data_IF_738342856522
#
_entry.id   IF_738342856522
#
_cell.length_a   1.000
_cell.length_b   1.000
_cell.length_c   1.000
_cell.angle_alpha   90.00
_cell.angle_beta   90.00
_cell.angle_gamma   90.00
#
_symmetry.space_group_name_H-M   'P 1'
#
loop_
_entity.id
_entity.type
_entity.pdbx_description
1 polymer ?
#
# COMPACT_ATOMS: atom_id res chain seq x y z
N UNK A 1 -14.95 -10.07 -0.80
CA UNK A 1 -13.71 -9.33 -1.56
C UNK A 1 -13.37 -10.52 -2.28
N UNK A 2 -12.20 -10.40 -3.43
CA UNK A 2 -12.07 -11.06 -3.55
C UNK A 2 -10.26 -10.50 -3.55
N UNK A 3 -9.59 -10.82 -2.73
CA UNK A 3 -7.96 -10.49 -2.04
C UNK A 3 -7.33 -11.05 -2.99
N UNK A 4 -7.00 -12.12 -3.41
CA UNK A 4 -6.32 -12.24 -4.97
C UNK A 4 -6.17 -11.25 -6.29
N UNK A 5 -7.51 -10.27 -6.17
CA UNK A 5 -7.16 -9.17 -6.97
C UNK A 5 -6.23 -8.10 -6.63
N UNK A 6 -7.10 -7.91 -5.15
CA UNK A 6 -6.19 -6.54 -4.03
C UNK A 6 -4.75 -7.08 -4.33
N UNK A 7 -4.05 -8.31 -4.75
CA UNK A 7 -2.88 -8.60 -4.59
C UNK A 7 -2.25 -8.07 -6.05
N UNK A 8 -3.09 -8.55 -7.11
CA UNK A 8 -2.84 -8.12 -8.42
C UNK A 8 -2.20 -6.22 -8.15
N UNK A 9 -3.36 -5.57 -7.94
CA UNK A 9 -3.12 -4.01 -7.80
C UNK A 9 -1.80 -3.57 -7.16
N UNK A 10 -1.76 -4.44 -6.07
CA UNK A 10 -0.58 -4.23 -5.18
C UNK A 10 0.80 -4.36 -5.85
N UNK A 11 0.94 -5.53 -6.16
CA UNK A 11 2.15 -6.22 -7.30
C UNK A 11 2.25 -5.00 -8.54
N UNK A 12 1.45 -4.60 -8.80
CA UNK A 12 1.58 -3.55 -9.63
C UNK A 12 2.14 -2.43 -9.46
N UNK A 13 1.60 -1.91 -8.17
CA UNK A 13 2.34 -1.19 -7.90
C UNK A 13 3.71 -0.89 -7.13
N UNK A 14 3.80 -1.57 -6.84
CA UNK A 14 5.48 -2.50 -6.21
C UNK A 14 6.66 -2.23 -7.20
N UNK A 15 6.07 -2.52 -8.51
CA UNK A 15 7.15 -2.40 -9.93
C UNK A 15 7.42 -0.79 -10.06
N UNK A 16 6.75 -0.11 -9.95
CA UNK A 16 6.99 1.16 -9.71
C UNK A 16 7.59 2.08 -8.91
N UNK A 17 8.21 1.22 -7.70
CA UNK A 17 8.92 1.91 -6.33
C UNK A 17 10.42 1.95 -7.00
N UNK A 18 11.41 3.04 -6.31
CA UNK A 18 12.65 2.85 -6.43
C UNK A 18 13.24 1.44 -6.37
N UNK A 19 14.27 1.08 -6.58
CA UNK A 19 15.05 0.06 -6.47
C UNK A 19 15.70 -0.30 -4.76
N UNK A 20 15.59 0.77 -4.08
CA UNK A 20 16.07 1.23 -2.68
C UNK A 20 14.59 0.77 -1.68
N UNK A 21 13.87 1.10 -2.13
CA UNK A 21 12.25 0.74 -1.28
C UNK A 21 12.22 -0.25 -1.20
N UNK A 22 11.95 -0.72 -2.71
CA UNK A 22 11.91 -2.38 -2.94
C UNK A 22 12.57 -3.41 -2.29
N UNK A 23 13.93 -2.83 -1.83
CA UNK A 23 14.95 -3.64 -0.86
C UNK A 23 14.15 -3.91 0.13
N UNK A 24 14.00 -3.06 1.08
CA UNK A 24 13.15 -2.89 1.91
C UNK A 24 12.10 -3.94 2.48
N UNK A 25 11.41 -4.31 1.76
CA UNK A 25 10.60 -5.34 1.47
C UNK A 25 11.04 -6.17 1.50
N UNK A 26 10.73 -7.21 2.50
CA UNK A 26 11.06 -8.60 2.88
C UNK A 26 10.61 -9.81 1.11
N UNK A 27 11.47 -10.10 0.57
CA UNK A 27 11.91 -10.91 -0.07
C UNK A 27 10.58 -11.92 -0.20
N UNK A 28 10.45 -12.69 1.01
CA UNK A 28 9.54 -13.89 1.38
C UNK A 28 7.79 -13.08 1.57
N UNK A 29 7.98 -11.61 1.76
CA UNK A 29 6.23 -10.65 1.56
C UNK A 29 5.88 -10.32 0.40
N UNK A 30 6.85 -10.09 -0.68
CA UNK A 30 6.86 -10.19 -2.29
C UNK A 30 6.78 -11.11 -2.66
N UNK A 31 7.31 -12.51 -2.52
CA UNK A 31 7.07 -13.39 -2.91
C UNK A 31 5.57 -14.46 -2.99
N UNK A 32 5.34 -13.74 -1.54
CA UNK A 32 3.44 -14.24 -1.20
C UNK A 32 2.40 -13.46 -1.62
N UNK A 33 2.61 -12.44 -2.08
CA UNK A 33 2.04 -11.32 -2.72
C UNK A 33 1.88 -12.29 -4.46
N UNK A 34 2.86 -11.88 -4.97
CA UNK A 34 3.11 -13.00 -6.51
C UNK A 34 2.42 -14.05 -6.25
N UNK A 35 2.62 -15.22 -5.94
CA UNK A 35 1.61 -16.91 -5.52
C UNK A 35 0.55 -16.48 -5.55
N UNK A 36 -0.40 -15.29 -4.61
CA UNK A 36 -1.55 -15.43 -4.27
C UNK A 36 -2.58 -14.69 -4.73
N UNK A 37 -1.76 -13.41 -5.52
CA UNK A 37 -2.30 -12.94 -6.81
C UNK A 37 -3.37 -13.70 -7.99
N UNK A 38 -4.21 -13.26 -8.06
CA UNK A 38 -4.93 -13.32 -9.28
C UNK A 38 -4.30 -13.46 -10.65
N UNK A 39 -4.29 -15.06 -11.63
CA UNK A 39 -3.93 -14.53 -12.55
C UNK A 39 -4.10 -14.16 -13.80
N UNK A 40 -5.79 -14.24 -13.71
CA UNK A 40 -6.48 -13.72 -14.50
C UNK A 40 -7.08 -12.47 -15.06
N UNK A 41 -7.48 -11.91 -13.05
CA UNK A 41 -7.48 -10.21 -13.73
C UNK A 41 -6.00 -9.43 -13.69
N UNK A 42 -6.21 -8.67 -14.81
CA UNK A 42 -5.45 -7.19 -14.69
C UNK A 42 -5.92 -6.40 -14.25
N UNK A 43 -4.85 -5.69 -13.99
CA UNK A 43 -4.31 -4.11 -13.33
C UNK A 43 -3.40 -3.30 -13.72
N UNK A 44 -3.40 -2.88 -14.53
CA UNK A 44 -2.24 -1.80 -14.85
C UNK A 44 -2.01 -0.65 -14.33
N UNK A 45 -0.72 0.01 -14.15
CA UNK A 45 -0.29 1.15 -13.54
C UNK A 45 -0.80 2.17 -14.50
N UNK A 46 -1.27 3.75 -14.25
CA UNK A 46 -1.41 4.25 -15.18
C UNK A 46 -0.32 5.45 -14.62
N UNK A 47 0.91 5.68 -16.16
CA UNK A 47 1.85 6.16 -15.42
C UNK A 47 1.67 7.40 -16.21
N UNK A 48 0.35 8.14 -16.55
CA UNK A 48 0.33 9.32 -17.02
C UNK A 48 -0.40 10.18 -15.15
N UNK A 49 -1.05 8.93 -14.96
CA UNK A 49 -1.50 9.28 -13.16
C UNK A 49 -0.24 9.41 -11.99
N UNK A 50 -0.75 10.16 -11.02
CA UNK A 50 -0.21 9.99 -9.81
C UNK A 50 -1.15 9.06 -8.90
N UNK A 51 -0.40 8.79 -7.63
CA UNK A 51 -0.83 7.02 -7.44
C UNK A 51 -2.09 7.58 -6.36
N UNK A 52 -2.65 8.98 -6.09
CA UNK A 52 -3.74 9.25 -5.80
C UNK A 52 -5.01 9.09 -6.73
N UNK A 53 -4.51 9.19 -8.03
CA UNK A 53 -5.40 9.25 -9.28
C UNK A 53 -5.42 8.07 -9.90
N UNK A 54 -4.63 6.96 -9.34
CA UNK A 54 -5.17 5.68 -9.36
C UNK A 54 -6.26 5.10 -9.39
N UNK A 55 -7.39 4.20 -9.91
CA UNK A 55 -8.40 3.73 -9.67
C UNK A 55 -8.27 2.48 -8.47
N UNK A 56 -7.57 2.70 -7.67
CA UNK A 56 -7.21 1.44 -6.85
C UNK A 56 -8.59 0.88 -5.84
N UNK A 57 -8.69 -0.31 -5.80
CA UNK A 57 -9.10 -0.56 -4.70
C UNK A 57 -9.08 -0.38 -3.08
N UNK A 58 -9.86 -0.05 -2.22
CA UNK A 58 -10.17 0.56 -0.89
C UNK A 58 -9.23 -0.65 -0.29
N UNK A 59 -8.96 -2.00 -0.41
CA UNK A 59 -8.39 -3.18 0.25
C UNK A 59 -6.96 -2.87 -0.49
N UNK A 60 -6.86 -2.64 -1.06
CA UNK A 60 -4.88 -2.26 -2.03
C UNK A 60 -4.81 -1.04 -1.61
N UNK A 61 -5.17 -0.29 -1.29
CA UNK A 61 -4.67 0.93 -0.64
C UNK A 61 -4.38 0.74 1.01
N UNK A 62 -5.40 0.36 1.82
CA UNK A 62 -4.83 -0.14 2.71
C UNK A 62 -3.73 -1.22 3.06
N UNK A 63 -3.63 -2.31 2.10
CA UNK A 63 -2.45 -3.20 2.47
C UNK A 63 -0.99 -2.11 1.89
N UNK A 64 -1.14 -1.31 0.52
CA UNK A 64 -0.44 -0.60 0.28
C UNK A 64 0.12 0.30 1.60
N UNK A 65 -0.40 0.72 2.33
CA UNK A 65 -0.42 1.63 3.94
C UNK A 65 0.43 1.06 4.80
N UNK A 66 -0.36 -0.64 4.97
CA UNK A 66 0.47 -1.36 5.95
C UNK A 66 1.82 -1.35 4.93
N UNK A 67 2.23 -1.86 4.11
CA UNK A 67 3.68 -2.05 3.81
C UNK A 67 4.50 -0.91 3.73
N UNK A 68 3.81 0.44 3.52
CA UNK A 68 4.33 1.67 3.23
C UNK A 68 4.84 2.03 5.39
N UNK A 69 3.93 1.98 6.02
CA UNK A 69 4.11 2.04 7.60
C UNK A 69 5.11 0.99 8.10
N UNK A 70 5.15 -0.10 7.63
CA UNK A 70 5.81 -1.36 8.08
C UNK A 70 7.52 -1.42 7.74
N UNK A 71 7.28 -1.11 6.21
CA UNK A 71 8.86 -1.60 5.41
C UNK A 71 9.42 -0.05 4.66
N UNK A 72 8.74 0.91 4.52
CA UNK A 72 9.31 2.05 3.50
C UNK A 72 9.34 3.12 4.44
N UNK A 73 8.89 3.75 5.38
CA UNK A 73 8.74 4.83 5.82
C UNK A 73 10.20 4.96 6.62
N UNK A 74 11.05 5.88 7.00
CA UNK A 74 11.54 6.42 8.14
C UNK A 74 11.25 6.48 9.53
N UNK A 75 11.76 6.54 10.66
CA UNK A 75 11.11 6.24 11.90
C UNK A 75 10.33 7.83 12.17
N UNK A 76 11.12 8.89 11.82
CA UNK A 76 10.58 9.86 12.12
C UNK A 76 9.44 10.67 11.06
N UNK A 77 9.43 9.85 9.38
CA UNK A 77 7.75 9.49 8.93
C UNK A 77 7.12 8.63 9.76
N UNK A 78 7.12 7.60 10.80
CA UNK A 78 6.64 6.76 11.32
C UNK A 78 5.33 7.68 12.41
N UNK A 79 6.41 8.11 13.43
CA UNK A 79 6.05 9.40 14.01
C UNK A 79 5.24 10.49 13.58
N UNK A 80 5.35 10.61 12.75
CA UNK A 80 4.48 11.70 11.81
C UNK A 80 2.82 11.24 11.43
N UNK A 81 3.33 9.91 10.96
CA UNK A 81 1.62 9.28 10.94
C UNK A 81 1.28 8.80 11.57
N UNK A 82 2.19 8.21 12.83
CA UNK A 82 1.21 8.07 14.49
C UNK A 82 0.41 9.43 14.65
N UNK A 83 1.19 10.28 14.95
CA UNK A 83 0.83 11.70 15.31
C UNK A 83 -0.57 12.13 14.32
N UNK A 84 -0.54 12.14 13.09
CA UNK A 84 -1.72 12.53 12.20
C UNK A 84 -2.58 11.45 12.81
N UNK A 85 -2.86 10.19 12.71
CA UNK A 85 -3.53 9.64 13.08
C UNK A 85 -4.55 9.40 14.25
N UNK A 86 -3.70 9.89 15.31
CA UNK A 86 -4.35 10.49 16.64
C UNK A 86 -4.89 11.65 16.68
N UNK A 87 -4.35 12.39 15.76
CA UNK A 87 -5.01 14.02 15.50
C UNK A 87 -6.30 13.38 15.17
N UNK A 88 -6.32 13.15 14.03
CA UNK A 88 -7.79 12.36 13.50
C UNK A 88 -8.69 11.96 14.32
N UNK A 89 -8.08 11.16 15.06
CA UNK A 89 -9.28 9.77 15.64
C UNK A 89 -9.63 10.56 16.97
N UNK A 90 -8.82 11.80 17.27
CA UNK A 90 -9.62 12.87 18.07
C UNK A 90 -10.76 13.97 17.73
N UNK A 91 -10.08 14.18 16.76
CA UNK A 91 -10.64 15.11 15.83
C UNK A 91 -12.29 14.12 15.81
N UNK A 92 -12.22 13.47 15.12
CA UNK A 92 -13.61 12.14 14.96
C UNK A 92 -13.76 11.78 15.90
N UNK A 93 -13.10 11.59 17.15
CA UNK A 93 -14.21 11.24 18.48
C UNK A 93 -15.02 12.08 19.48
N UNK A 94 -14.70 13.13 19.05
CA UNK A 94 -15.66 14.65 19.84
C UNK A 94 -17.11 14.45 19.02
N UNK A 95 -17.50 13.43 17.81
CA UNK A 95 -18.25 13.48 17.45
C UNK A 95 -19.37 12.49 17.72
N UNK A 96 -19.01 12.36 18.81
CA UNK A 96 -20.11 11.10 19.90
C UNK A 96 -20.88 11.28 20.67
#
# INVERSE_FOLDING_TARGET
MDYSKVLVEVDEVLKYLSKSDLAKIPDDVKSEIRKNKNRHYKWEYDKTKSLKEQNLSREAIILLEYLNMEYLLTNEQKELMQQIHEFNSKKHGDKK
#
